data_IF_751609901744
#
_entry.id   IF_751609901744
#
_cell.length_a   1.000
_cell.length_b   1.000
_cell.length_c   1.000
_cell.angle_alpha   90.00
_cell.angle_beta   90.00
_cell.angle_gamma   90.00
#
_symmetry.space_group_name_H-M   'P 1'
#
loop_
_entity.id
_entity.type
_entity.pdbx_description
1 polymer ?
#
# COMPACT_ATOMS: atom_id res chain seq x y z
N UNK A 1 -8.79 -1.30 9.90
CA UNK A 1 -9.57 -0.50 9.25
C UNK A 1 -10.26 -2.10 7.77
N UNK A 2 -11.13 -1.82 7.30
CA UNK A 2 -11.58 -2.94 6.25
C UNK A 2 -10.81 -3.21 4.92
N UNK A 3 -10.10 -4.21 3.99
CA UNK A 3 -9.86 -3.84 2.81
C UNK A 3 -10.59 -2.65 2.07
N UNK A 4 -12.12 -2.63 2.03
CA UNK A 4 -12.19 -1.07 1.20
C UNK A 4 -11.68 0.01 1.41
N UNK A 5 -11.65 0.11 3.01
CA UNK A 5 -10.62 1.15 3.97
C UNK A 5 -9.37 1.70 3.37
N UNK A 6 -8.80 0.22 3.40
CA UNK A 6 -6.76 0.72 2.79
C UNK A 6 -6.86 0.60 1.40
N UNK A 7 -8.08 -0.02 0.72
CA UNK A 7 -7.98 0.62 -0.76
C UNK A 7 -8.03 2.06 -1.26
N UNK A 8 -9.21 2.64 -0.57
CA UNK A 8 -9.55 3.95 -0.81
C UNK A 8 -8.58 4.83 0.08
N UNK A 9 -7.65 4.22 0.86
CA UNK A 9 -6.53 5.15 1.69
C UNK A 9 -5.66 4.92 0.15
N UNK A 10 -5.05 3.98 -0.59
CA UNK A 10 -3.91 3.78 -1.33
C UNK A 10 -4.03 4.96 -2.83
N UNK A 11 -3.21 4.80 -3.09
CA UNK A 11 -3.52 5.28 -4.76
C UNK A 11 -3.37 4.51 -5.64
N UNK A 12 -4.21 3.90 -6.09
CA UNK A 12 -3.87 2.78 -7.88
C UNK A 12 -4.11 3.88 -8.94
N UNK A 13 -3.01 3.91 -9.97
CA UNK A 13 -2.66 4.98 -11.02
C UNK A 13 -3.18 4.17 -12.31
N UNK A 14 -2.50 2.93 -12.30
CA UNK A 14 -2.85 1.99 -13.38
C UNK A 14 -2.56 0.45 -12.76
N UNK A 15 -2.37 -0.42 -14.42
CA UNK A 15 -2.61 -2.05 -13.87
C UNK A 15 -1.40 -2.67 -13.02
N UNK A 16 0.00 -1.95 -13.17
CA UNK A 16 0.68 -2.48 -12.55
C UNK A 16 0.32 -1.71 -10.99
N UNK A 17 0.29 -0.99 -10.43
CA UNK A 17 -0.20 -0.48 -9.00
C UNK A 17 -1.98 -1.60 -9.04
N UNK A 18 -2.46 -1.70 -9.83
CA UNK A 18 -3.52 -2.73 -9.41
C UNK A 18 -3.08 -4.20 -9.29
N UNK A 19 -2.08 -4.94 -9.95
CA UNK A 19 -1.53 -6.30 -9.33
C UNK A 19 -0.60 -6.13 -8.44
N UNK A 20 0.04 -4.67 -7.97
CA UNK A 20 0.89 -4.43 -6.97
C UNK A 20 -0.45 -4.72 -5.57
N UNK A 21 -1.22 -3.86 -5.74
CA UNK A 21 -2.38 -3.46 -4.70
C UNK A 21 -2.57 -5.27 -4.55
N UNK A 22 -3.08 -6.30 -5.41
CA UNK A 22 -3.45 -7.46 -5.43
C UNK A 22 -2.61 -8.03 -4.34
N UNK A 23 -1.24 -8.26 -4.69
CA UNK A 23 -0.05 -8.66 -3.92
C UNK A 23 -0.21 -8.13 -2.97
N UNK A 24 0.25 -7.29 -2.39
CA UNK A 24 0.07 -6.20 -1.01
C UNK A 24 -0.75 -7.48 0.18
N UNK A 25 -2.34 -6.88 -0.71
CA UNK A 25 -3.63 -7.58 0.59
C UNK A 25 -3.42 -9.06 0.62
N UNK A 26 -2.78 -10.11 -0.36
CA UNK A 26 -2.70 -10.86 -0.49
C UNK A 26 -1.79 -11.47 0.47
N UNK A 27 -0.56 -11.25 0.32
CA UNK A 27 0.94 -11.62 0.89
C UNK A 27 1.20 -10.73 2.77
N UNK A 28 0.83 -9.74 2.47
CA UNK A 28 1.06 -9.00 3.36
C UNK A 28 0.49 -8.35 4.75
N UNK A 29 0.53 -8.85 5.72
CA UNK A 29 -0.39 -8.58 7.08
C UNK A 29 -1.02 -6.98 7.27
N UNK A 30 -2.37 -7.19 7.21
CA UNK A 30 -3.03 -5.66 7.32
C UNK A 30 -2.33 -4.74 8.16
N UNK A 31 -2.21 -4.89 9.26
CA UNK A 31 -1.59 -4.49 10.64
C UNK A 31 -0.22 -3.58 9.75
N UNK A 32 0.63 -4.25 9.00
CA UNK A 32 1.75 -3.73 9.18
C UNK A 32 1.39 -2.62 7.37
N UNK A 33 0.38 -3.00 6.47
CA UNK A 33 -0.32 -2.18 5.24
C UNK A 33 -0.67 -0.89 6.65
N UNK A 34 -1.68 -0.80 7.58
CA UNK A 34 -2.50 0.11 8.24
C UNK A 34 -1.40 0.97 8.99
N UNK A 35 0.00 0.23 9.28
CA UNK A 35 0.96 1.07 9.99
C UNK A 35 1.80 1.83 9.32
N UNK A 36 1.95 1.27 7.30
CA UNK A 36 2.88 1.95 6.23
C UNK A 36 1.67 3.45 6.25
N UNK A 37 0.54 3.20 5.45
CA UNK A 37 -0.58 4.42 5.52
C UNK A 37 0.00 5.53 6.28
N UNK A 38 -0.73 4.74 7.56
CA UNK A 38 -0.08 6.04 8.59
C UNK A 38 1.01 6.87 8.83
N UNK A 39 2.05 6.02 8.69
CA UNK A 39 3.71 6.50 8.59
C UNK A 39 3.52 7.52 7.52
N UNK A 40 3.17 6.98 5.98
CA UNK A 40 3.49 8.53 5.21
C UNK A 40 2.11 9.43 5.63
N UNK A 41 1.35 8.99 5.94
CA UNK A 41 0.23 10.59 6.59
C UNK A 41 0.88 11.20 7.24
N UNK A 42 1.61 10.64 8.79
CA UNK A 42 2.38 11.19 9.28
C UNK A 42 3.62 12.50 8.68
N UNK A 43 4.26 11.93 7.89
CA UNK A 43 4.90 12.89 6.73
C UNK A 43 4.44 13.26 5.95
N UNK A 44 3.12 13.69 5.71
CA UNK A 44 2.42 14.19 4.58
C UNK A 44 3.03 13.73 3.48
N UNK A 45 2.99 12.29 3.56
CA UNK A 45 3.48 11.60 2.00
C UNK A 45 1.98 10.85 1.64
N UNK A 46 1.70 11.00 0.23
CA UNK A 46 0.44 10.35 0.01
C UNK A 46 0.93 8.92 -0.18
N UNK A 47 0.02 7.82 0.37
CA UNK A 47 0.41 6.39 0.45
C UNK A 47 0.07 5.50 -1.37
N UNK A 48 1.29 6.16 -2.04
CA UNK A 48 1.16 5.49 -3.71
C UNK A 48 2.40 3.91 -2.87
N UNK A 49 1.30 3.06 -3.69
CA UNK A 49 2.19 1.80 -3.54
C UNK A 49 3.50 1.67 -3.62
N UNK A 50 4.52 2.07 -4.32
CA UNK A 50 5.32 2.51 -4.58
C UNK A 50 6.19 2.98 -2.88
N UNK A 51 5.85 3.65 -2.86
CA UNK A 51 5.99 3.89 -1.29
C UNK A 51 5.98 3.27 -0.03
N UNK A 52 4.87 2.46 -0.42
CA UNK A 52 4.09 1.68 0.61
C UNK A 52 4.97 0.40 0.37
N UNK A 53 5.52 -0.12 -0.68
CA UNK A 53 6.53 -1.35 -1.15
C UNK A 53 8.13 -0.99 0.02
N UNK A 54 8.68 0.21 -0.28
CA UNK A 54 9.61 0.96 0.24
C UNK A 54 9.66 0.91 1.43
N UNK A 55 8.66 1.40 2.20
CA UNK A 55 9.01 1.26 3.75
C UNK A 55 8.29 -0.04 4.31
N UNK A 56 7.89 -0.93 3.74
CA UNK A 56 7.72 -2.06 4.31
C UNK A 56 9.02 -3.20 3.73
N UNK A 57 9.80 -2.47 3.03
CA UNK A 57 10.98 -3.30 1.81
C UNK A 57 10.58 -4.79 1.09
N UNK A 58 9.55 -4.58 0.34
CA UNK A 58 9.01 -5.98 -0.44
C UNK A 58 9.04 -5.43 -1.90
N UNK A 59 9.53 -5.75 -2.66
CA UNK A 59 9.70 -5.93 -4.09
C UNK A 59 8.51 -6.02 -4.78
N UNK A 60 8.68 -4.53 -5.77
CA UNK A 60 6.97 -4.75 -6.60
C UNK A 60 7.13 -5.65 -7.41
N UNK A 61 5.68 -5.67 -8.11
CA UNK A 61 5.74 -7.03 -8.89
C UNK A 61 5.64 -5.83 -10.45
N UNK A 62 6.14 -6.61 -11.77
CA UNK A 62 5.97 -6.08 -12.96
C UNK A 62 5.07 -6.66 -13.79
#
# INVERSE_FOLDING_TARGET
>A
MSPDTIKNKLIILNEADQKNYDYLIAQVDRVAIEYAINELESQNKRPYLSNIFKLLDIPPRH
#
